data_IF_870956332351
#
_entry.id   IF_870956332351
#
_cell.length_a   1.000
_cell.length_b   1.000
_cell.length_c   1.000
_cell.angle_alpha   90.00
_cell.angle_beta   90.00
_cell.angle_gamma   90.00
#
_symmetry.space_group_name_H-M   'P 1'
#
loop_
_entity.id
_entity.type
_entity.pdbx_description
1 polymer ?
#
# COMPACT_ATOMS: atom_id res chain seq x y z
N UNK A 1 -26.53 6.01 -32.69
CA UNK A 1 -26.53 5.42 -32.05
C UNK A 1 -25.07 5.41 -31.80
N UNK A 2 -24.58 5.48 -31.25
CA UNK A 2 -23.18 4.79 -31.91
C UNK A 2 -22.87 3.90 -30.31
N UNK A 3 -22.68 2.28 -31.05
CA UNK A 3 -22.42 1.09 -29.52
C UNK A 3 -21.01 1.70 -29.43
N UNK A 4 -20.69 1.68 -27.91
CA UNK A 4 -19.46 1.69 -27.60
C UNK A 4 -18.73 0.24 -28.07
N UNK A 5 -17.70 0.62 -28.26
CA UNK A 5 -16.62 -0.70 -28.65
C UNK A 5 -16.00 -1.23 -26.86
N UNK A 6 -16.87 -1.99 -26.52
CA UNK A 6 -16.20 -3.08 -25.51
C UNK A 6 -14.70 -3.43 -25.55
N UNK A 7 -13.71 -2.20 -25.34
CA UNK A 7 -12.74 -2.57 -24.96
C UNK A 7 -12.44 -4.10 -24.65
N UNK A 8 -11.47 -4.47 -25.36
CA UNK A 8 -11.34 -6.44 -24.83
C UNK A 8 -11.14 -6.17 -23.34
N UNK A 9 -11.73 -6.77 -22.21
CA UNK A 9 -11.24 -7.53 -21.29
C UNK A 9 -10.86 -8.87 -20.89
N UNK A 10 -10.00 -9.27 -20.21
CA UNK A 10 -9.65 -10.52 -20.30
C UNK A 10 -9.67 -10.98 -18.73
N UNK A 11 -10.30 -11.59 -17.82
CA UNK A 11 -10.25 -12.22 -16.50
C UNK A 11 -9.31 -13.06 -16.56
N UNK A 12 -8.05 -13.02 -15.83
CA UNK A 12 -7.59 -14.39 -15.18
C UNK A 12 -8.18 -14.61 -13.78
N UNK A 13 -7.99 -16.06 -13.25
CA UNK A 13 -8.33 -16.27 -12.19
C UNK A 13 -6.73 -17.13 -11.33
N UNK A 14 -6.39 -17.08 -10.27
CA UNK A 14 -5.26 -17.06 -9.23
C UNK A 14 -5.81 -18.17 -8.02
N UNK A 15 -5.37 -19.64 -8.02
CA UNK A 15 -5.73 -20.22 -6.87
C UNK A 15 -4.65 -20.14 -6.02
N UNK A 16 -4.87 -20.14 -4.62
CA UNK A 16 -3.45 -19.97 -3.66
C UNK A 16 -4.06 -20.88 -2.58
N UNK A 17 -3.47 -21.83 -2.17
CA UNK A 17 -3.88 -23.00 -0.99
C UNK A 17 -3.00 -22.36 0.35
N UNK A 18 -3.39 -22.65 0.87
CA UNK A 18 -2.75 -22.46 2.79
C UNK A 18 -2.25 -23.46 3.59
N UNK A 19 -1.31 -23.90 3.97
CA UNK A 19 -1.62 -25.18 5.50
C UNK A 19 -2.72 -24.40 6.34
N UNK A 20 -2.30 -25.67 7.31
CA UNK A 20 -3.38 -25.12 8.45
C UNK A 20 -2.87 -24.42 9.60
N UNK A 21 -3.44 -23.45 10.36
CA UNK A 21 -3.02 -22.38 11.25
C UNK A 21 -2.44 -23.38 12.33
N UNK A 22 -1.14 -23.09 13.02
CA UNK A 22 -1.07 -23.20 14.42
C UNK A 22 -1.40 -22.44 15.22
N UNK A 23 -1.88 -22.98 16.16
CA UNK A 23 -2.25 -21.83 17.45
C UNK A 23 -1.45 -21.84 18.55
N UNK A 24 -0.60 -20.94 18.88
CA UNK A 24 0.42 -20.70 19.65
C UNK A 24 -0.63 -19.91 20.86
N UNK A 25 -0.20 -20.54 22.55
CA UNK A 25 -0.62 -19.42 23.57
C UNK A 25 0.54 -18.81 24.17
N UNK A 26 0.53 -17.21 24.24
CA UNK A 26 1.55 -16.72 25.06
C UNK A 26 0.72 -15.46 26.04
N UNK A 27 1.72 -15.33 27.00
CA UNK A 27 1.24 -14.18 27.83
C UNK A 27 0.58 -13.33 27.70
N UNK A 28 0.65 -12.66 26.12
CA UNK A 28 0.00 -11.40 25.63
C UNK A 28 -1.66 -11.71 25.06
N UNK A 29 -1.88 -13.06 24.94
CA UNK A 29 -3.20 -13.79 24.37
C UNK A 29 -2.65 -14.63 23.33
N UNK A 30 -3.21 -15.06 22.44
CA UNK A 30 -3.25 -16.06 21.04
C UNK A 30 -2.46 -15.69 20.18
N UNK A 31 -1.35 -16.47 19.74
CA UNK A 31 -0.69 -16.04 18.19
C UNK A 31 -1.49 -17.37 17.20
N UNK A 32 -1.61 -16.72 15.66
CA UNK A 32 -2.82 -17.86 14.87
C UNK A 32 -1.35 -17.77 13.76
N UNK A 33 -0.27 -18.48 13.46
CA UNK A 33 0.61 -18.55 12.38
C UNK A 33 0.41 -19.12 11.07
N UNK A 34 0.88 -19.44 10.12
CA UNK A 34 0.25 -20.05 8.61
C UNK A 34 1.51 -20.09 8.11
N UNK A 35 1.97 -21.36 7.85
CA UNK A 35 2.96 -21.46 6.99
C UNK A 35 3.20 -20.37 5.77
N UNK A 36 4.23 -19.62 5.51
CA UNK A 36 4.51 -18.93 4.57
C UNK A 36 3.58 -17.40 4.36
N UNK A 37 2.65 -17.42 5.88
CA UNK A 37 2.34 -15.93 6.03
C UNK A 37 2.93 -15.21 6.41
N UNK A 38 3.29 -13.84 6.83
CA UNK A 38 3.69 -12.90 8.07
C UNK A 38 2.02 -12.45 8.70
N UNK A 39 2.26 -12.28 10.34
CA UNK A 39 1.92 -11.31 11.10
C UNK A 39 1.90 -10.26 10.90
N UNK A 40 0.40 -9.45 10.47
CA UNK A 40 -0.06 -7.94 10.29
C UNK A 40 -1.17 -7.50 10.56
N UNK A 41 -1.69 -6.59 11.28
CA UNK A 41 -3.05 -6.02 11.89
C UNK A 41 -2.18 -4.18 11.60
N UNK A 42 -3.45 -3.31 11.79
CA UNK A 42 -2.88 -2.00 11.96
C UNK A 42 -2.99 -2.05 13.66
N UNK A 43 -2.10 -1.20 13.72
CA UNK A 43 -1.88 -0.83 15.40
C UNK A 43 -3.16 -0.83 16.24
N UNK A 44 -3.36 -1.64 17.42
CA UNK A 44 -4.49 -1.96 18.36
C UNK A 44 -5.50 -3.11 17.65
N UNK A 45 -5.63 -3.53 16.00
CA UNK A 45 -6.22 -4.17 15.62
C UNK A 45 -5.69 -5.74 15.78
N UNK A 46 -6.64 -7.27 15.60
CA UNK A 46 -6.08 -8.55 15.86
C UNK A 46 -4.96 -8.39 14.43
N UNK A 47 -3.61 -9.19 15.20
CA UNK A 47 -2.50 -9.50 14.69
C UNK A 47 -2.88 -10.95 13.62
N UNK A 48 -3.48 -10.69 12.23
CA UNK A 48 -3.46 -12.21 11.92
C UNK A 48 -2.56 -12.18 10.50
N UNK A 49 -2.60 -13.70 10.18
CA UNK A 49 -1.45 -14.40 9.16
C UNK A 49 -1.84 -13.53 7.95
N UNK A 50 -1.19 -13.53 7.09
CA UNK A 50 -1.17 -12.43 6.18
C UNK A 50 -0.13 -12.71 4.48
N UNK A 51 -0.44 -13.62 3.47
CA UNK A 51 0.14 -13.51 2.64
C UNK A 51 -0.06 -12.63 1.59
N UNK A 52 1.21 -11.71 1.21
CA UNK A 52 1.02 -10.53 -0.44
C UNK A 52 1.32 -11.74 -1.75
N UNK A 53 0.57 -11.05 -2.05
CA UNK A 53 1.01 -12.09 -3.71
C UNK A 53 1.05 -10.84 -4.77
N UNK A 54 2.03 -10.78 -5.73
CA UNK A 54 2.05 -9.79 -6.37
C UNK A 54 1.62 -10.58 -7.72
N UNK A 55 0.99 -10.55 -8.95
CA UNK A 55 0.18 -10.72 -10.09
C UNK A 55 0.77 -9.58 -10.81
N UNK A 56 1.15 -10.48 -12.00
CA UNK A 56 2.08 -9.26 -13.31
C UNK A 56 1.08 -9.38 -14.45
N UNK A 57 0.40 -8.50 -15.02
CA UNK A 57 -0.72 -8.22 -16.05
C UNK A 57 0.49 -8.69 -17.39
N UNK A 58 -0.32 -8.06 -18.94
CA UNK A 58 0.29 -8.00 -19.84
C UNK A 58 0.77 -6.63 -19.98
N UNK A 59 1.88 -6.61 -21.35
CA UNK A 59 2.03 -5.31 -22.03
C UNK A 59 0.44 -4.62 -22.72
N UNK A 60 -0.08 -3.21 -22.30
CA UNK A 60 -1.23 -3.08 -22.90
C UNK A 60 -2.26 -2.79 -22.26
N UNK A 61 -2.11 -3.44 -21.17
CA UNK A 61 -3.41 -4.60 -20.34
C UNK A 61 -3.33 -3.22 -18.99
N UNK A 62 -4.28 -2.51 -18.64
CA UNK A 62 -4.23 -2.13 -16.93
C UNK A 62 -5.46 -3.03 -16.28
N UNK A 63 -5.18 -2.97 -15.19
CA UNK A 63 -6.17 -3.02 -13.63
C UNK A 63 -7.20 -2.54 -13.88
N UNK A 64 -8.63 -3.13 -14.44
CA UNK A 64 -9.97 -2.63 -13.93
C UNK A 64 -10.73 -2.99 -12.12
N UNK A 65 -10.25 -4.27 -12.13
CA UNK A 65 -10.91 -4.68 -11.03
C UNK A 65 -10.02 -6.02 -10.53
N UNK A 66 -10.03 -6.37 -8.96
CA UNK A 66 -9.77 -7.32 -8.25
C UNK A 66 -10.43 -8.10 -7.18
N UNK A 67 -10.57 -9.21 -7.42
CA UNK A 67 -12.03 -9.89 -6.15
C UNK A 67 -10.99 -10.62 -5.77
N UNK A 68 -11.02 -10.58 -4.08
CA UNK A 68 -10.67 -11.95 -3.31
C UNK A 68 -12.15 -12.77 -2.86
N UNK A 69 -11.80 -13.97 -3.45
CA UNK A 69 -13.05 -14.92 -3.47
C UNK A 69 -12.59 -15.91 -2.36
N UNK A 70 -12.60 -15.55 -1.23
CA UNK A 70 -11.85 -17.28 0.13
C UNK A 70 -13.20 -18.16 -0.58
N UNK A 71 -12.22 -19.59 -0.60
CA UNK A 71 -12.73 -20.90 -0.61
C UNK A 71 -14.32 -21.35 0.98
N UNK A 72 -13.98 -22.32 0.81
CA UNK A 72 -14.32 -22.52 2.15
C UNK A 72 -14.02 -22.79 4.16
N UNK A 73 -14.65 -21.95 4.53
CA UNK A 73 -13.99 -21.90 6.04
C UNK A 73 -14.30 -22.80 6.78
N UNK A 74 -13.16 -23.09 7.38
CA UNK A 74 -13.30 -24.16 8.73
C UNK A 74 -13.27 -23.35 10.07
N UNK A 75 -14.78 -23.74 11.21
CA UNK A 75 -14.48 -22.44 12.24
C UNK A 75 -13.65 -23.54 12.93
N UNK A 76 -12.71 -22.77 14.00
CA UNK A 76 -12.05 -22.99 15.31
C UNK A 76 -12.14 -22.41 16.14
N UNK A 77 -12.74 -22.59 17.54
CA UNK A 77 -13.05 -21.85 18.77
C UNK A 77 -11.52 -21.29 19.64
N UNK A 78 -11.24 -20.66 20.04
CA UNK A 78 -10.70 -19.86 21.07
C UNK A 78 -10.98 -19.95 21.78
N UNK A 79 -10.16 -20.31 23.12
CA UNK A 79 -10.40 -19.78 24.64
C UNK A 79 -9.96 -18.65 24.50
N UNK A 80 -9.03 -17.88 24.12
CA UNK A 80 -8.53 -16.57 24.61
C UNK A 80 -8.28 -15.74 23.45
N UNK A 81 -8.70 -14.68 23.33
CA UNK A 81 -8.48 -13.15 22.33
C UNK A 81 -7.05 -13.29 21.58
N UNK A 82 -6.95 -13.30 20.32
CA UNK A 82 -5.61 -13.11 19.63
C UNK A 82 -5.12 -11.61 20.09
N UNK A 83 -3.56 -11.86 19.75
CA UNK A 83 -2.91 -10.83 20.29
C UNK A 83 -3.01 -9.84 18.78
N UNK A 84 -3.10 -8.54 20.18
CA UNK A 84 -3.33 -7.53 18.86
C UNK A 84 -1.58 -6.58 18.27
N UNK A 85 -1.58 -6.34 17.33
CA UNK A 85 -0.45 -5.20 16.84
C UNK A 85 0.16 -4.34 17.77
N UNK A 86 1.04 -3.92 17.75
CA UNK A 86 1.48 -2.71 18.26
C UNK A 86 1.91 -1.77 17.20
N UNK A 87 2.43 -0.21 17.87
CA UNK A 87 2.93 0.82 16.93
C UNK A 87 4.24 0.44 16.67
N UNK A 88 4.30 0.86 15.23
CA UNK A 88 5.70 0.71 15.26
C UNK A 88 6.97 1.66 15.85
N UNK A 89 8.01 0.93 16.73
CA UNK A 89 8.47 2.05 17.26
C UNK A 89 9.84 2.29 16.02
N UNK A 90 10.59 3.30 16.53
CA UNK A 90 11.83 4.07 15.87
C UNK A 90 12.92 3.03 16.12
N UNK A 91 13.79 2.27 15.12
CA UNK A 91 14.90 1.65 15.68
C UNK A 91 15.95 2.22 16.63
N UNK A 92 16.08 3.87 16.27
CA UNK A 92 16.98 5.03 17.21
C UNK A 92 16.55 4.57 18.60
N UNK A 93 15.11 4.55 18.81
CA UNK A 93 14.41 4.62 20.04
C UNK A 93 14.14 3.14 20.99
N UNK A 94 14.39 2.02 20.45
CA UNK A 94 14.29 0.64 20.98
C UNK A 94 15.17 0.76 22.11
N UNK A 95 13.99 0.25 23.09
CA UNK A 95 14.33 0.30 24.21
C UNK A 95 13.86 1.99 25.61
N UNK A 96 13.28 2.56 24.91
CA UNK A 96 12.59 3.91 25.36
C UNK A 96 11.40 3.63 26.13
N UNK A 97 10.51 4.38 26.58
CA UNK A 97 9.33 3.76 27.23
C UNK A 97 8.89 4.45 26.09
N UNK A 98 8.10 3.74 25.31
CA UNK A 98 7.16 3.82 23.97
C UNK A 98 5.86 4.11 24.83
N UNK A 99 4.55 4.48 24.12
CA UNK A 99 3.72 5.30 24.37
C UNK A 99 3.03 3.16 23.77
N UNK A 100 2.05 2.29 25.24
CA UNK A 100 1.48 1.75 24.87
C UNK A 100 0.16 1.45 24.17
N UNK A 101 0.45 0.83 22.81
CA UNK A 101 -0.68 0.62 22.31
C UNK A 101 -1.33 0.14 22.48
N UNK A 102 -3.27 0.94 22.42
CA UNK A 102 -4.23 0.54 23.09
C UNK A 102 -4.60 -0.37 22.14
N UNK A 103 -5.32 -1.31 22.48
CA UNK A 103 -6.28 -2.76 21.56
C UNK A 103 -7.42 -1.66 21.18
N UNK A 104 -7.86 -2.05 19.84
CA UNK A 104 -8.66 -1.19 19.42
C UNK A 104 -9.87 -2.12 19.85
N UNK A 105 -10.91 -1.42 20.86
CA UNK A 105 -12.08 -1.74 21.54
C UNK A 105 -12.94 -2.12 20.37
N UNK A 106 -13.01 -1.21 19.04
CA UNK A 106 -14.18 -1.00 18.22
C UNK A 106 -14.06 -1.82 17.07
N UNK A 107 -12.87 -2.30 17.09
CA UNK A 107 -12.44 -3.94 16.50
C UNK A 107 -12.93 -5.33 17.30
N UNK A 108 -12.59 -5.30 18.05
CA UNK A 108 -12.27 -6.27 19.30
C UNK A 108 -13.92 -6.04 19.90
N UNK A 109 -14.59 -5.41 19.44
CA UNK A 109 -16.30 -5.70 20.02
C UNK A 109 -17.20 -6.06 18.61
N UNK A 110 -16.69 -6.38 17.75
CA UNK A 110 -17.36 -6.62 16.53
C UNK A 110 -17.97 -8.24 16.64
N UNK A 111 -18.52 -8.26 16.22
CA UNK A 111 -19.38 -9.49 15.79
C UNK A 111 -19.50 -9.96 14.76
N UNK A 112 -18.81 -9.09 13.57
CA UNK A 112 -17.94 -9.60 12.34
C UNK A 112 -16.42 -9.84 12.01
N UNK A 113 -16.82 -10.81 10.91
CA UNK A 113 -15.34 -11.30 10.72
C UNK A 113 -14.18 -10.17 9.87
N UNK A 114 -12.95 -9.74 10.78
CA UNK A 114 -12.29 -8.99 10.98
C UNK A 114 -10.93 -9.57 9.72
N UNK A 115 -10.28 -9.64 8.76
CA UNK A 115 -10.34 -8.03 8.37
C UNK A 115 -11.95 -8.53 7.52
N UNK A 116 -12.59 -7.71 6.55
CA UNK A 116 -13.56 -7.91 6.25
C UNK A 116 -12.94 -7.43 4.80
N UNK A 117 -13.40 -8.53 3.68
CA UNK A 117 -13.03 -8.73 2.15
C UNK A 117 -13.69 -7.76 1.48
N UNK A 118 -13.40 -7.47 0.21
CA UNK A 118 -14.25 -6.30 -0.67
C UNK A 118 -14.32 -5.24 -0.18
N UNK A 119 -13.24 -4.60 1.25
CA UNK A 119 -13.23 -3.15 1.79
C UNK A 119 -11.51 -3.38 1.54
N UNK A 120 -11.21 -1.71 2.02
CA UNK A 120 -9.73 -1.63 2.63
C UNK A 120 -9.17 -2.29 3.61
N UNK A 121 -10.00 -2.73 4.29
CA UNK A 121 -9.53 -3.31 5.88
C UNK A 121 -8.92 -5.16 5.27
N UNK A 122 -9.59 -5.81 4.60
CA UNK A 122 -9.48 -6.86 4.13
C UNK A 122 -8.94 -7.53 2.55
N UNK A 123 -8.78 -6.18 1.91
CA UNK A 123 -8.47 -6.62 0.23
C UNK A 123 -8.19 -5.63 -0.22
N UNK A 124 -7.19 -5.01 0.36
CA UNK A 124 -6.40 -3.76 -0.19
C UNK A 124 -5.36 -4.45 -1.33
N UNK A 125 -5.58 -4.19 -2.56
CA UNK A 125 -4.49 -4.37 -3.47
C UNK A 125 -4.07 -3.05 -3.95
N UNK A 126 -2.76 -2.70 -4.98
CA UNK A 126 -2.33 -2.00 -5.08
C UNK A 126 -1.81 -1.94 -6.68
N UNK A 127 -1.83 -1.32 -7.23
CA UNK A 127 -1.84 -1.23 -8.82
C UNK A 127 -0.21 -0.75 -8.85
N UNK A 128 0.60 -1.31 -8.56
CA UNK A 128 2.28 -0.96 -9.18
C UNK A 128 2.59 -1.20 -10.71
N UNK A 129 3.58 0.02 -11.30
CA UNK A 129 3.88 -0.33 -12.79
C UNK A 129 5.58 -0.26 -12.61
N UNK A 130 6.03 -1.86 -13.33
CA UNK A 130 7.20 -1.49 -13.64
C UNK A 130 7.29 -1.90 -15.00
N UNK A 131 8.40 -1.62 -15.56
CA UNK A 131 9.21 -2.02 -16.97
C UNK A 131 7.98 -1.81 -18.06
N UNK A 132 6.71 -0.91 -17.76
CA UNK A 132 5.48 -0.88 -18.60
C UNK A 132 4.50 -2.15 -18.50
N UNK A 133 4.69 -2.75 -17.32
CA UNK A 133 3.40 -3.85 -17.26
C UNK A 133 2.86 -3.13 -15.83
N UNK A 134 1.78 -3.14 -15.64
CA UNK A 134 1.26 -3.31 -14.53
C UNK A 134 1.10 -4.63 -13.81
N UNK A 135 1.40 -4.16 -12.48
CA UNK A 135 1.37 -5.20 -11.63
C UNK A 135 0.17 -5.13 -10.27
N UNK A 136 -0.02 -6.04 -9.78
CA UNK A 136 -1.39 -5.87 -8.93
C UNK A 136 -0.68 -6.97 -7.38
N UNK A 137 -0.33 -5.84 -6.58
CA UNK A 137 0.05 -6.36 -4.95
C UNK A 137 -1.58 -6.73 -4.46
N UNK A 138 -1.56 -7.45 -3.99
CA UNK A 138 -2.89 -8.60 -2.68
C UNK A 138 -2.73 -9.13 -1.58
N UNK A 139 -3.06 -8.39 -1.01
CA UNK A 139 -3.17 -9.13 0.68
C UNK A 139 -3.92 -10.07 1.05
N UNK A 140 -3.71 -11.33 0.98
CA UNK A 140 -4.45 -12.46 1.05
C UNK A 140 -4.17 -12.91 2.81
N UNK A 141 -5.53 -13.11 3.13
CA UNK A 141 -6.20 -13.19 4.33
C UNK A 141 -6.41 -14.75 4.47
N UNK A 142 -5.41 -15.63 5.07
CA UNK A 142 -6.13 -17.32 5.37
C UNK A 142 -6.75 -17.04 6.34
N UNK A 143 -7.13 -16.86 7.41
CA UNK A 143 -7.40 -16.22 8.67
C UNK A 143 -8.11 -15.14 8.42
N UNK A 144 -9.36 -15.50 9.07
CA UNK A 144 -10.37 -14.17 9.43
C UNK A 144 -10.84 -14.45 11.43
N UNK A 145 -10.85 -13.59 12.14
CA UNK A 145 -11.04 -13.42 13.68
C UNK A 145 -12.48 -13.02 13.72
N UNK A 146 -13.11 -13.18 14.20
CA UNK A 146 -15.00 -12.43 14.74
C UNK A 146 -14.50 -12.43 16.34
N UNK A 147 -14.36 -11.29 16.26
CA UNK A 147 -13.63 -10.49 17.77
C UNK A 147 -14.31 -10.95 18.95
N UNK A 148 -15.94 -10.63 19.03
CA UNK A 148 -16.10 -10.70 19.84
C UNK A 148 -16.94 -11.81 20.65
N UNK A 149 -16.23 -13.22 19.98
CA UNK A 149 -16.54 -14.29 20.23
C UNK A 149 -15.64 -15.80 20.30
N UNK A 150 -14.62 -14.41 19.84
CA UNK A 150 -13.25 -15.25 19.56
C UNK A 150 -13.71 -16.64 19.05
N UNK A 151 -13.85 -16.23 17.55
CA UNK A 151 -13.86 -17.96 16.51
C UNK A 151 -12.96 -17.06 15.63
N UNK A 152 -12.30 -18.03 14.71
CA UNK A 152 -11.65 -18.19 13.71
C UNK A 152 -11.97 -18.94 12.57
N UNK A 153 -12.08 -18.00 11.44
CA UNK A 153 -12.41 -18.72 9.88
C UNK A 153 -11.32 -18.89 9.21
N UNK A 154 -11.28 -20.06 9.02
CA UNK A 154 -9.43 -20.23 8.35
C UNK A 154 -9.97 -20.90 7.08
N UNK A 155 -9.36 -20.71 5.89
CA UNK A 155 -10.16 -20.85 4.65
C UNK A 155 -8.34 -21.19 4.15
N UNK A 156 -8.44 -22.82 3.38
CA UNK A 156 -7.96 -23.77 3.05
C UNK A 156 -7.08 -23.29 1.41
N UNK A 157 -8.31 -22.80 0.83
CA UNK A 157 -8.06 -21.71 -0.68
C UNK A 157 -8.87 -20.34 -0.70
N UNK A 158 -8.11 -19.82 -1.54
CA UNK A 158 -7.94 -18.32 -1.62
C UNK A 158 -8.32 -18.03 -3.08
N UNK A 159 -9.21 -18.00 -3.82
CA UNK A 159 -9.11 -17.24 -5.08
C UNK A 159 -8.80 -15.72 -5.35
N UNK A 160 -8.09 -14.96 -6.57
CA UNK A 160 -7.78 -14.42 -6.91
C UNK A 160 -8.25 -13.88 -8.07
N UNK A 161 -9.31 -13.10 -8.67
CA UNK A 161 -9.62 -12.94 -9.81
C UNK A 161 -9.17 -11.49 -9.81
N UNK A 162 -8.48 -11.22 -11.18
CA UNK A 162 -7.79 -10.48 -11.53
C UNK A 162 -8.85 -9.61 -12.99
N UNK A 163 -9.62 -8.77 -13.49
CA UNK A 163 -10.28 -7.91 -14.53
C UNK A 163 -9.19 -7.03 -15.08
N UNK A 164 -8.79 -7.60 -16.05
CA UNK A 164 -7.31 -6.69 -17.09
C UNK A 164 -8.19 -6.02 -18.42
N UNK A 165 -8.12 -5.01 -18.23
CA UNK A 165 -8.55 -4.10 -19.92
C UNK A 165 -8.01 -3.58 -20.13
N UNK A 166 -7.72 -3.74 -21.91
CA UNK A 166 -6.87 -3.21 -22.83
C UNK A 166 -6.56 -1.78 -22.91
N UNK A 167 -5.58 -1.35 -23.30
CA UNK A 167 -5.18 0.02 -22.83
C UNK A 167 -5.28 0.91 -23.91
N UNK A 168 -6.48 0.85 -24.81
CA UNK A 168 -6.16 1.65 -26.16
C UNK A 168 -5.64 3.08 -25.94
N UNK A 169 -5.14 4.02 -25.41
CA UNK A 169 -4.62 5.33 -25.87
C UNK A 169 -3.01 4.59 -25.95
N UNK A 170 -2.32 3.46 -25.63
CA UNK A 170 -0.99 3.24 -25.72
C UNK A 170 -0.69 2.85 -26.64
N UNK A 171 -1.44 2.15 -27.53
CA UNK A 171 -0.58 1.54 -28.86
C UNK A 171 -0.01 3.04 -30.14
N UNK A 172 -0.15 4.33 -29.42
CA UNK A 172 0.60 5.01 -30.28
C UNK A 172 1.72 5.55 -29.65
N UNK A 173 2.39 4.90 -28.64
CA UNK A 173 3.71 4.75 -28.67
C UNK A 173 5.26 3.91 -28.79
N UNK A 174 4.76 3.58 -30.08
CA UNK A 174 5.93 2.68 -30.71
C UNK A 174 6.99 3.15 -30.80
N UNK A 175 7.63 4.09 -30.21
CA UNK A 175 9.14 4.55 -30.38
C UNK A 175 10.01 4.74 -28.77
N UNK A 176 9.76 3.62 -28.03
CA UNK A 176 11.11 3.38 -26.81
C UNK A 176 11.80 2.63 -28.03
N UNK A 177 13.17 3.05 -28.61
CA UNK A 177 14.23 2.01 -28.66
C UNK A 177 14.81 1.68 -27.63
N UNK A 178 15.10 0.77 -27.10
CA UNK A 178 16.00 -0.13 -26.16
C UNK A 178 17.54 0.50 -26.11
N UNK A 179 17.80 1.24 -25.00
CA UNK A 179 19.10 1.36 -24.09
C UNK A 179 19.30 0.70 -23.73
N UNK A 180 19.86 -0.96 -23.46
CA UNK A 180 20.60 -1.13 -22.44
C UNK A 180 21.40 -0.13 -22.00
N UNK A 181 21.35 0.15 -20.90
CA UNK A 181 22.10 1.05 -20.06
C UNK A 181 22.98 -0.62 -19.07
N UNK A 182 24.23 -0.38 -20.12
CA UNK A 182 25.79 -0.78 -19.95
C UNK A 182 25.93 0.47 -18.86
N UNK A 183 25.53 -0.10 -17.42
CA UNK A 183 26.15 1.27 -16.31
C UNK A 183 27.67 0.78 -16.23
N UNK A 184 28.59 1.91 -17.16
CA UNK A 184 29.96 2.23 -16.69
C UNK A 184 29.61 3.34 -15.61
N UNK A 185 30.44 2.38 -14.72
CA UNK A 185 30.97 3.36 -13.48
C UNK A 185 32.43 4.11 -13.74
N UNK A 186 32.09 5.34 -14.07
CA UNK A 186 33.34 6.77 -13.63
C UNK A 186 33.08 7.88 -13.85
N UNK A 187 33.59 8.68 -12.84
CA UNK A 187 34.40 9.68 -12.63
C UNK A 187 33.37 10.97 -12.32
N UNK A 188 33.29 11.68 -11.34
CA UNK A 188 33.00 13.21 -10.64
C UNK A 188 33.26 14.22 -12.04
N UNK A 189 32.93 15.13 -12.53
CA UNK A 189 33.21 16.47 -12.95
C UNK A 189 32.55 16.88 -14.06
N UNK A 190 31.40 17.99 -14.27
CA UNK A 190 32.03 19.40 -13.11
C UNK A 190 30.42 20.28 -13.89
N UNK A 191 30.14 20.93 -13.14
CA UNK A 191 29.97 22.48 -13.15
C UNK A 191 28.83 23.04 -14.72
N UNK A 192 27.08 23.36 -14.59
CA UNK A 192 26.89 24.62 -14.77
C UNK A 192 26.06 24.87 -14.15
N UNK A 193 25.36 26.11 -13.60
CA UNK A 193 24.56 26.87 -12.81
C UNK A 193 23.44 27.83 -13.63
N UNK A 194 22.23 27.64 -13.46
CA UNK A 194 21.59 28.97 -13.62
C UNK A 194 19.58 28.33 -13.31
N UNK A 195 18.71 28.82 -12.40
CA UNK A 195 18.90 29.90 -12.27
C UNK A 195 17.77 29.78 -10.86
N UNK A 196 18.06 30.51 -9.73
CA UNK A 196 17.65 30.51 -8.07
C UNK A 196 16.24 30.59 -8.06
N UNK A 197 15.18 30.35 -6.98
CA UNK A 197 14.09 30.81 -6.90
C UNK A 197 13.07 29.34 -6.51
N UNK A 198 12.28 29.10 -5.74
CA UNK A 198 12.08 29.62 -4.32
C UNK A 198 11.55 28.19 -4.04
N UNK A 199 13.03 26.96 -3.21
CA UNK A 199 12.18 26.91 -1.79
C UNK A 199 13.22 27.63 -1.28
N UNK A 200 12.63 27.87 0.60
CA UNK A 200 13.42 28.14 1.49
C UNK A 200 14.92 27.16 1.88
N UNK A 201 15.93 27.34 1.98
CA UNK A 201 17.38 26.63 2.29
C UNK A 201 17.14 25.69 3.79
N UNK A 202 17.00 24.92 3.36
CA UNK A 202 16.40 23.60 4.31
C UNK A 202 16.62 22.57 3.72
N UNK A 203 17.34 21.35 4.39
CA UNK A 203 16.95 19.99 4.32
C UNK A 203 15.78 19.45 4.91
N UNK A 204 15.00 18.97 3.55
CA UNK A 204 13.15 18.75 3.87
C UNK A 204 13.82 17.06 4.05
N UNK A 205 13.11 16.37 5.43
CA UNK A 205 13.43 15.16 5.80
C UNK A 205 11.84 14.50 4.98
N UNK A 206 11.32 15.40 5.04
CA UNK A 206 9.44 14.46 4.52
C UNK A 206 8.62 15.55 3.76
N UNK A 207 8.62 15.44 2.52
CA UNK A 207 7.50 16.17 1.61
C UNK A 207 6.46 15.69 1.34
N UNK A 208 5.25 16.03 1.62
CA UNK A 208 3.98 15.25 0.81
C UNK A 208 3.28 16.04 -0.66
N UNK A 209 3.33 15.37 -1.61
CA UNK A 209 2.79 16.12 -2.65
C UNK A 209 1.36 15.78 -2.73
N UNK A 210 0.41 16.90 -3.41
CA UNK A 210 -0.77 16.72 -3.03
C UNK A 210 -1.19 17.67 -4.31
N UNK A 211 -2.92 16.91 -4.64
CA UNK A 211 -3.74 18.13 -5.58
C UNK A 211 -4.12 19.02 -4.18
N UNK A 212 -4.57 20.57 -4.68
CA UNK A 212 -5.19 21.38 -4.22
C UNK A 212 -6.59 21.10 -3.38
N UNK A 213 -7.34 20.12 -3.93
CA UNK A 213 -8.27 19.57 -3.07
C UNK A 213 -7.88 19.22 -2.32
N UNK A 214 -7.04 18.83 -1.78
CA UNK A 214 -6.85 17.55 -0.58
C UNK A 214 -6.21 18.82 0.49
N UNK A 215 -5.46 20.15 0.34
CA UNK A 215 -5.27 21.13 1.19
C UNK A 215 -6.67 21.16 2.00
N UNK A 216 -7.42 21.90 1.19
CA UNK A 216 -8.81 22.48 2.24
C UNK A 216 -9.79 21.53 2.68
N UNK A 217 -9.16 20.32 3.41
CA UNK A 217 -9.71 19.30 4.21
C UNK A 217 -10.35 19.91 5.35
N UNK A 218 -11.65 19.72 6.08
CA UNK A 218 -11.57 20.22 7.80
C UNK A 218 -11.10 18.95 8.54
N UNK A 219 -10.82 19.70 9.38
CA UNK A 219 -10.16 18.43 10.95
C UNK A 219 -11.11 18.13 11.60
N UNK A 220 -10.88 16.46 11.81
CA UNK A 220 -9.65 16.11 12.57
C UNK A 220 -8.58 15.66 11.46
N UNK A 221 -8.99 15.09 10.39
CA UNK A 221 -7.97 13.94 9.88
C UNK A 221 -7.69 14.68 8.53
N UNK A 222 -6.85 16.30 8.77
CA UNK A 222 -6.57 16.80 7.69
C UNK A 222 -5.38 16.60 7.41
N UNK A 223 -4.56 17.22 5.70
CA UNK A 223 -3.04 17.30 5.51
C UNK A 223 -2.51 17.87 6.89
N UNK A 224 -2.80 19.05 7.54
CA UNK A 224 -1.92 19.79 8.54
C UNK A 224 -2.53 18.66 9.51
N UNK A 225 -2.74 18.13 10.09
CA UNK A 225 -2.66 17.28 11.15
C UNK A 225 -1.90 16.42 11.21
N UNK A 226 -1.60 16.13 9.53
CA UNK A 226 -0.60 14.84 9.15
C UNK A 226 0.47 15.69 9.35
N UNK A 227 0.81 16.86 8.95
CA UNK A 227 2.33 17.18 8.82
C UNK A 227 2.59 17.78 10.50
N UNK A 228 1.53 18.59 11.04
CA UNK A 228 2.06 17.95 12.77
C UNK A 228 2.21 16.74 13.60
N UNK A 229 1.51 15.79 13.14
CA UNK A 229 1.87 14.44 13.44
C UNK A 229 3.34 13.91 13.44
N UNK A 230 4.01 13.90 11.88
CA UNK A 230 5.14 14.02 11.53
C UNK A 230 6.32 15.04 11.94
N UNK A 231 5.61 16.22 12.01
CA UNK A 231 6.91 17.19 12.96
C UNK A 231 7.11 16.65 14.17
N UNK A 232 6.11 16.31 14.53
CA UNK A 232 6.18 15.75 16.19
C UNK A 232 7.48 14.87 16.66
N UNK A 233 7.14 13.55 15.43
CA UNK A 233 7.83 12.63 15.46
C UNK A 233 9.47 13.16 14.81
N UNK A 234 10.01 14.18 14.33
CA UNK A 234 10.94 14.82 14.27
C UNK A 234 11.48 14.78 12.42
N UNK A 235 10.16 14.67 11.60
CA UNK A 235 10.51 14.38 10.28
C UNK A 235 9.49 16.02 9.82
N UNK A 236 10.75 17.09 9.76
CA UNK A 236 10.40 18.35 8.92
C UNK A 236 9.40 17.92 7.64
N UNK A 237 8.17 18.43 7.58
CA UNK A 237 7.44 17.98 6.95
C UNK A 237 6.54 19.26 6.00
N UNK A 238 6.59 18.96 4.95
CA UNK A 238 6.06 20.35 3.92
C UNK A 238 5.25 19.86 3.12
N UNK A 239 3.98 20.65 3.12
CA UNK A 239 2.51 20.38 1.61
C UNK A 239 3.19 20.92 0.69
N UNK A 240 3.40 20.44 -0.80
CA UNK A 240 3.76 20.65 -1.66
C UNK A 240 2.42 20.61 -2.51
N UNK A 241 1.42 21.40 -3.64
CA UNK A 241 0.63 21.00 -4.27
C UNK A 241 1.31 20.66 -5.73
N UNK A 242 0.96 19.53 -6.86
CA UNK A 242 0.89 19.41 -8.06
C UNK A 242 1.25 21.00 -9.07
N UNK A 243 0.32 21.34 -8.84
CA UNK A 243 -0.24 22.73 -9.91
C UNK A 243 1.03 23.66 -9.18
N UNK A 244 1.41 23.86 -8.17
CA UNK A 244 2.69 24.54 -7.64
C UNK A 244 3.84 24.29 -8.04
N UNK A 245 4.16 22.55 -8.19
CA UNK A 245 5.27 21.74 -8.80
C UNK A 245 5.10 21.98 -10.13
N UNK A 246 4.03 21.87 -11.03
CA UNK A 246 3.62 22.13 -12.54
C UNK A 246 3.84 23.31 -13.19
N UNK A 247 3.24 24.57 -12.07
CA UNK A 247 3.59 26.21 -12.48
C UNK A 247 5.75 26.70 -12.33
N UNK A 248 6.62 25.47 -11.68
CA UNK A 248 7.59 26.01 -11.03
C UNK A 248 8.60 24.83 -11.45
N UNK A 249 8.56 23.94 -12.16
CA UNK A 249 9.67 23.06 -12.29
C UNK A 249 9.17 22.87 -14.38
N UNK A 250 10.00 22.81 -14.98
CA UNK A 250 10.27 22.07 -16.31
C UNK A 250 10.40 20.88 -16.54
N UNK A 251 9.77 19.98 -17.10
CA UNK A 251 9.39 18.98 -18.09
C UNK A 251 8.59 18.53 -18.73
N UNK A 252 9.43 17.55 -19.90
CA UNK A 252 8.36 16.96 -20.62
C UNK A 252 7.28 16.33 -20.42
N UNK A 253 6.68 15.79 -19.36
CA UNK A 253 5.33 15.52 -18.59
C UNK A 253 5.54 15.96 -17.41
N UNK A 254 4.39 15.99 -16.72
CA UNK A 254 4.32 15.60 -15.16
C UNK A 254 4.86 15.10 -14.36
N UNK A 255 5.17 13.72 -14.47
CA UNK A 255 5.96 12.89 -13.90
C UNK A 255 7.81 13.72 -13.86
N UNK A 256 8.34 14.02 -14.87
CA UNK A 256 9.31 15.00 -15.30
C UNK A 256 9.19 15.98 -13.96
N UNK A 257 8.79 16.86 -14.39
CA UNK A 257 8.09 17.94 -13.97
C UNK A 257 8.48 17.70 -11.98
N UNK A 258 7.41 16.37 -11.24
CA UNK A 258 7.92 16.14 -10.13
C UNK A 258 8.99 15.61 -9.80
N UNK A 259 9.79 14.55 -10.71
CA UNK A 259 11.40 14.01 -10.49
C UNK A 259 11.99 15.00 -10.52
N UNK A 260 11.95 16.07 -11.10
CA UNK A 260 13.13 17.38 -11.23
C UNK A 260 12.19 17.74 -9.75
N UNK A 261 11.41 18.24 -9.04
CA UNK A 261 11.40 18.84 -7.84
C UNK A 261 11.88 17.57 -6.81
N UNK A 262 11.28 16.40 -6.68
CA UNK A 262 12.39 15.55 -5.59
C UNK A 262 13.60 15.51 -5.63
N UNK A 263 14.16 15.96 -6.60
CA UNK A 263 15.68 15.90 -6.90
C UNK A 263 16.14 17.34 -6.41
N UNK A 264 15.56 18.64 -6.37
CA UNK A 264 15.86 19.65 -5.53
C UNK A 264 15.63 19.80 -4.34
N UNK A 265 14.76 19.08 -4.14
CA UNK A 265 14.15 18.59 -2.85
C UNK A 265 15.31 18.05 -1.44
N UNK A 266 16.16 17.31 -2.40
CA UNK A 266 17.46 16.12 -2.00
C UNK A 266 18.37 16.96 -1.63
#
# INVERSE_FOLDING_TARGET
MGMANAGESVTQRFSYSFAEPVITDSDAGVLVEVEGCELYGPPGSPLLPVRGVTLKGRRGYRVAAVEVLPGDSVELVLERGVVYAMDAVRLAAMGEAHHLTKRNEDVYGRDTPYPVYGVDEGSRWRRDRRGGIDEVAVSLYPVRLIPAINRLLYYGEITVEVTWQRDEVREADGRGRGRERVVRHDGLQGRESVAAGVLEEGRYDHVIVTVTNFVSTKAPWNLAALVAARSSSGLASKIVTTEWIYSNYHGRDDAERIRSFVQDAY
#
